data_IF_154122577641
#
_entry.id   IF_154122577641
#
_cell.length_a   1.000
_cell.length_b   1.000
_cell.length_c   1.000
_cell.angle_alpha   90.00
_cell.angle_beta   90.00
_cell.angle_gamma   90.00
#
_symmetry.space_group_name_H-M   'P 1'
#
loop_
_entity.id
_entity.type
_entity.pdbx_description
1 polymer ?
#
# COMPACT_ATOMS: atom_id res chain seq x y z
N UNK A 1 -10.73 -5.57 -10.64
CA UNK A 1 -11.13 -6.61 -11.85
C UNK A 1 -9.73 -6.51 -12.74
N UNK A 2 -9.06 -7.71 -13.29
CA UNK A 2 -8.35 -7.12 -14.42
C UNK A 2 -9.05 -6.69 -15.50
N UNK A 3 -8.27 -5.94 -16.45
CA UNK A 3 -8.38 -5.78 -18.07
C UNK A 3 -7.17 -5.92 -18.86
N UNK A 4 -6.48 -6.06 -18.97
CA UNK A 4 -5.38 -6.91 -19.57
C UNK A 4 -4.19 -6.85 -18.39
N UNK A 5 -3.17 -7.96 -19.51
CA UNK A 5 -2.44 -8.75 -18.64
C UNK A 5 -3.37 -9.57 -17.80
N UNK A 6 -2.07 -10.25 -16.55
CA UNK A 6 -2.06 -11.58 -15.90
C UNK A 6 -1.51 -10.84 -14.12
N UNK A 7 -2.61 -11.28 -12.60
CA UNK A 7 -2.10 -10.24 -11.62
C UNK A 7 -1.88 -12.05 -11.25
N UNK A 8 -0.69 -12.28 -10.41
CA UNK A 8 -0.70 -13.34 -9.59
C UNK A 8 -0.59 -12.41 -7.91
N UNK A 9 -2.15 -12.94 -7.06
CA UNK A 9 -1.82 -12.49 -5.72
C UNK A 9 -1.31 -13.50 -4.80
N UNK A 10 -1.06 -13.72 -3.98
CA UNK A 10 -0.24 -14.28 -2.99
C UNK A 10 -1.40 -13.71 -1.48
N UNK A 11 -2.12 -14.89 -1.47
CA UNK A 11 -3.58 -14.46 -0.20
C UNK A 11 -3.43 -15.91 0.37
N UNK A 12 -2.73 -15.28 1.89
CA UNK A 12 -2.68 -16.34 2.97
C UNK A 12 -1.59 -17.52 2.38
N UNK A 13 -1.10 -16.84 2.16
CA UNK A 13 0.23 -18.15 1.16
C UNK A 13 -0.04 -18.79 0.38
N UNK A 14 -1.27 -18.65 -0.18
CA UNK A 14 -1.79 -19.56 -1.62
C UNK A 14 -1.53 -18.71 -2.50
N UNK A 15 -1.14 -18.99 -3.85
CA UNK A 15 -0.96 -18.37 -4.97
C UNK A 15 -2.31 -18.16 -5.83
N UNK A 16 -2.93 -17.32 -6.32
CA UNK A 16 -3.81 -17.35 -7.33
C UNK A 16 -3.44 -15.95 -8.54
N UNK A 17 -3.75 -16.57 -9.48
CA UNK A 17 -3.72 -16.09 -10.99
C UNK A 17 -5.03 -15.52 -11.16
N UNK A 18 -5.02 -13.94 -11.96
CA UNK A 18 -5.95 -13.24 -11.86
C UNK A 18 -5.98 -12.63 -13.60
N UNK A 19 -6.82 -13.12 -14.69
CA UNK A 19 -6.83 -12.93 -15.79
C UNK A 19 -7.58 -12.02 -15.99
N UNK A 20 -7.31 -11.21 -17.62
CA UNK A 20 -8.50 -10.28 -17.82
C UNK A 20 -9.95 -10.93 -17.90
N UNK A 21 -10.71 -9.79 -17.41
CA UNK A 21 -12.10 -9.89 -16.86
C UNK A 21 -12.81 -10.61 -15.67
N UNK A 22 -11.67 -11.19 -15.18
CA UNK A 22 -11.95 -12.04 -13.89
C UNK A 22 -11.28 -10.79 -12.63
N UNK A 23 -12.17 -11.22 -11.43
CA UNK A 23 -11.75 -10.51 -9.77
C UNK A 23 -11.82 -11.55 -8.69
N UNK A 24 -11.06 -10.56 -7.70
CA UNK A 24 -10.56 -11.67 -6.75
C UNK A 24 -10.93 -10.19 -5.47
N UNK A 25 -11.91 -10.86 -5.22
CA UNK A 25 -11.82 -10.20 -3.40
C UNK A 25 -11.35 -11.05 -2.18
N UNK A 26 -10.27 -9.49 -1.69
CA UNK A 26 -9.32 -10.00 -0.50
C UNK A 26 -9.91 -9.77 0.83
N UNK A 27 -10.45 -10.57 1.66
CA UNK A 27 -11.11 -10.53 2.97
C UNK A 27 -10.25 -9.24 3.89
N UNK A 28 -10.49 -8.88 4.53
CA UNK A 28 -10.24 -7.90 5.74
C UNK A 28 -8.92 -8.56 6.90
N UNK A 29 -7.82 -8.00 6.67
CA UNK A 29 -6.98 -8.45 7.89
C UNK A 29 -6.07 -10.05 6.98
N UNK A 30 -6.69 -10.03 5.77
CA UNK A 30 -5.82 -11.33 5.21
C UNK A 30 -4.62 -10.74 4.38
N UNK A 31 -3.43 -11.49 5.40
CA UNK A 31 -1.88 -11.06 4.35
C UNK A 31 -2.09 -11.49 3.14
N UNK A 32 -1.70 -10.45 1.95
CA UNK A 32 -2.18 -10.35 0.40
C UNK A 32 -0.76 -9.51 0.04
N UNK A 33 -0.24 -9.97 -1.35
CA UNK A 33 0.35 -9.44 -2.73
C UNK A 33 0.04 -9.49 -3.40
N UNK A 34 0.45 -8.28 -4.34
CA UNK A 34 0.58 -8.92 -5.88
C UNK A 34 1.43 -8.33 -6.62
N UNK A 35 1.71 -9.12 -7.66
CA UNK A 35 2.48 -9.19 -8.62
C UNK A 35 2.21 -9.29 -10.48
N UNK A 36 2.96 -8.70 -11.40
CA UNK A 36 2.54 -9.00 -12.31
C UNK A 36 3.18 -10.01 -12.66
N UNK A 37 2.34 -11.32 -13.13
CA UNK A 37 2.34 -12.89 -13.41
C UNK A 37 2.74 -12.71 -14.82
N UNK A 38 2.74 -11.71 -16.01
CA UNK A 38 3.09 -11.90 -17.02
C UNK A 38 4.22 -11.03 -17.39
N UNK A 39 5.11 -11.26 -19.13
CA UNK A 39 5.91 -10.12 -19.33
C UNK A 39 5.01 -8.89 -19.94
N UNK A 40 5.24 -7.54 -19.72
CA UNK A 40 4.50 -6.39 -20.43
C UNK A 40 3.31 -5.90 -19.58
N UNK A 41 2.59 -4.59 -19.55
CA UNK A 41 1.90 -4.17 -19.18
C UNK A 41 0.88 -5.15 -18.48
N UNK A 42 0.45 -5.01 -17.20
CA UNK A 42 -0.99 -5.69 -16.81
C UNK A 42 -1.58 -4.51 -15.77
N UNK A 43 -2.91 -4.30 -16.49
CA UNK A 43 -3.67 -3.09 -16.31
C UNK A 43 -4.97 -3.61 -14.97
N UNK A 44 -5.32 -2.95 -13.91
CA UNK A 44 -6.37 -3.48 -13.26
C UNK A 44 -6.62 -2.34 -11.96
N UNK A 45 -8.31 -2.80 -12.13
CA UNK A 45 -8.72 -1.92 -10.83
C UNK A 45 -8.89 -2.38 -9.89
N UNK A 46 -8.26 -1.87 -8.56
CA UNK A 46 -8.52 -2.04 -7.13
C UNK A 46 -9.25 -0.95 -6.74
N UNK A 47 -9.75 -1.45 -6.14
CA UNK A 47 -11.14 -0.72 -5.36
C UNK A 47 -10.82 -1.33 -3.95
N UNK A 48 -11.51 -0.86 -2.70
CA UNK A 48 -11.42 -0.62 -1.41
C UNK A 48 -12.94 -0.47 -0.60
N UNK A 49 -13.47 -1.01 0.05
CA UNK A 49 -14.85 -0.60 0.58
C UNK A 49 -14.60 -1.25 2.35
N UNK A 50 -14.48 -0.48 3.41
CA UNK A 50 -14.69 1.45 3.13
C UNK A 50 -13.51 2.19 2.43
N UNK A 51 -13.67 3.00 1.94
CA UNK A 51 -12.59 3.99 1.21
C UNK A 51 -11.78 3.92 2.37
N UNK A 52 -10.66 3.36 2.13
CA UNK A 52 -9.32 3.15 3.21
C UNK A 52 -8.26 3.81 2.64
N UNK A 53 -7.24 4.32 3.77
CA UNK A 53 -6.00 4.99 3.37
C UNK A 53 -5.18 4.17 2.35
N UNK A 54 -5.44 2.86 2.23
CA UNK A 54 -4.64 2.37 1.13
C UNK A 54 -4.40 3.12 -0.60
N UNK A 55 -5.52 3.50 -0.45
CA UNK A 55 -5.59 4.63 -1.92
C UNK A 55 -4.98 5.86 -1.50
N UNK A 56 -4.58 6.51 -0.58
CA UNK A 56 -3.78 7.52 -0.30
C UNK A 56 -2.31 6.92 -0.31
N UNK A 57 -2.00 5.66 0.10
CA UNK A 57 -0.76 5.37 0.00
C UNK A 57 -0.45 5.11 -1.53
N UNK A 58 -0.99 4.46 -1.96
CA UNK A 58 -1.05 4.03 -3.67
C UNK A 58 -1.20 5.36 -4.43
N UNK A 59 -1.25 6.06 -4.35
CA UNK A 59 -1.77 7.80 -4.40
C UNK A 59 -0.30 8.28 -4.58
N UNK A 60 0.31 8.26 -3.01
CA UNK A 60 1.34 8.31 -2.94
C UNK A 60 2.82 8.16 -3.48
N UNK A 61 2.53 7.22 -4.61
CA UNK A 61 3.53 6.30 -4.85
C UNK A 61 3.34 6.54 -6.45
N UNK A 62 2.58 6.69 -7.35
CA UNK A 62 2.26 7.20 -8.63
C UNK A 62 2.54 8.73 -8.27
N UNK A 63 2.04 9.57 -7.50
CA UNK A 63 2.75 11.11 -7.28
C UNK A 63 4.27 11.52 -7.82
N UNK A 64 4.68 10.38 -6.35
CA UNK A 64 6.11 10.40 -6.26
C UNK A 64 7.04 10.16 -7.27
N UNK A 65 6.66 8.87 -8.38
CA UNK A 65 7.32 8.37 -9.55
C UNK A 65 7.27 9.82 -11.00
N UNK A 66 6.12 10.63 -10.69
CA UNK A 66 6.13 11.20 -11.50
C UNK A 66 6.90 12.93 -11.09
N UNK A 67 6.80 13.46 -9.47
CA UNK A 67 7.24 14.46 -9.71
C UNK A 67 9.21 14.34 -8.83
N UNK A 68 8.84 13.02 -8.23
CA UNK A 68 10.48 12.48 -8.03
C UNK A 68 11.23 11.75 -8.42
N UNK A 69 11.00 11.28 -9.25
CA UNK A 69 11.94 10.14 -10.30
C UNK A 69 13.25 10.48 -9.60
N UNK A 70 13.78 11.27 -9.40
CA UNK A 70 15.34 11.00 -8.85
C UNK A 70 15.20 10.06 -7.43
N UNK A 71 14.19 10.02 -7.31
CA UNK A 71 13.78 9.01 -5.57
C UNK A 71 14.24 7.73 -6.11
N UNK A 72 13.49 7.17 -6.60
CA UNK A 72 13.75 5.84 -7.38
C UNK A 72 14.67 5.32 -8.33
N UNK A 73 15.02 4.01 -8.23
CA UNK A 73 16.03 3.07 -8.75
C UNK A 73 15.71 3.05 -10.51
N UNK A 74 16.47 3.18 -11.42
CA UNK A 74 16.39 3.13 -13.04
C UNK A 74 15.62 1.62 -12.89
N UNK A 75 14.60 0.83 -12.37
CA UNK A 75 13.89 -0.13 -12.24
C UNK A 75 12.54 0.20 -11.39
N UNK A 76 12.30 1.58 -11.32
CA UNK A 76 11.14 2.47 -10.34
C UNK A 76 11.18 1.42 -9.33
N UNK A 77 11.78 1.09 -8.85
CA UNK A 77 12.24 0.34 -6.71
C UNK A 77 12.55 1.88 -5.89
N UNK A 78 11.15 1.64 -5.32
CA UNK A 78 11.43 2.66 -4.34
C UNK A 78 12.45 2.68 -3.25
N UNK A 79 13.24 3.41 -2.49
CA UNK A 79 14.40 2.81 -1.55
C UNK A 79 14.07 2.75 -0.02
N UNK A 80 14.44 2.01 0.86
CA UNK A 80 14.11 1.23 2.46
C UNK A 80 13.28 2.72 2.92
N UNK A 81 14.23 3.88 3.25
CA UNK A 81 13.98 5.01 3.79
C UNK A 81 12.76 5.54 3.44
N UNK A 82 11.96 5.71 1.93
CA UNK A 82 10.93 5.96 1.53
C UNK A 82 9.96 5.06 1.81
N UNK A 83 9.99 3.33 1.79
CA UNK A 83 8.99 2.70 2.12
C UNK A 83 8.89 2.92 3.50
N UNK A 84 10.04 2.74 4.62
CA UNK A 84 9.55 3.33 6.06
C UNK A 84 9.25 4.28 6.19
N UNK A 85 8.87 5.11 5.79
CA UNK A 85 8.08 6.41 5.68
C UNK A 85 6.87 6.24 5.65
N UNK A 86 6.60 5.45 4.48
CA UNK A 86 4.99 5.27 3.62
C UNK A 86 4.42 4.61 4.79
N UNK A 87 5.36 3.19 5.57
CA UNK A 87 4.74 2.00 6.09
C UNK A 87 4.25 2.83 7.69
N UNK A 88 5.65 3.51 8.26
CA UNK A 88 4.63 4.37 9.45
C UNK A 88 3.99 5.19 9.15
N UNK A 89 4.09 6.09 7.85
CA UNK A 89 2.61 7.13 8.10
C UNK A 89 1.45 6.47 7.99
N UNK A 90 0.91 5.08 7.05
CA UNK A 90 -0.07 4.09 7.13
C UNK A 90 0.01 3.13 7.94
N UNK A 91 0.26 3.86 9.26
CA UNK A 91 0.93 2.01 9.99
C UNK A 91 -0.77 1.64 10.32
N UNK A 92 -1.52 2.07 10.46
CA UNK A 92 -2.89 1.40 10.99
C UNK A 92 -3.59 0.66 9.57
N UNK A 93 -2.77 0.67 8.53
CA UNK A 93 -3.43 0.27 7.51
C UNK A 93 -2.50 -1.22 6.87
N UNK A 94 -1.15 -0.42 6.52
CA UNK A 94 -0.51 -1.57 5.83
C UNK A 94 0.58 -1.52 6.62
N UNK A 95 1.15 -3.26 6.93
CA UNK A 95 2.38 -3.96 7.11
C UNK A 95 2.60 -4.84 6.53
N UNK A 96 4.17 -5.37 6.28
CA UNK A 96 4.59 -5.95 5.96
C UNK A 96 4.18 -7.59 6.37
N UNK A 97 4.12 -8.79 5.64
CA UNK A 97 4.06 -9.88 6.15
C UNK A 97 5.77 -10.76 6.54
N UNK A 98 4.95 -11.30 7.67
CA UNK A 98 6.34 -12.01 8.41
C UNK A 98 6.58 -11.04 9.71
N UNK A 99 7.40 -10.14 9.52
CA UNK A 99 8.01 -9.65 10.96
C UNK A 99 6.39 -9.07 11.99
N UNK A 100 6.53 -9.07 13.53
CA UNK A 100 5.27 -8.55 14.14
C UNK A 100 5.35 -7.11 14.09
N UNK A 101 3.64 -7.09 13.82
CA UNK A 101 3.33 -5.83 13.82
C UNK A 101 3.84 -4.55 15.13
N UNK A 102 4.19 -4.77 16.19
CA UNK A 102 4.66 -4.44 17.15
C UNK A 102 6.16 -3.88 16.59
N UNK A 103 7.31 -4.44 16.08
CA UNK A 103 8.01 -4.41 15.88
C UNK A 103 8.41 -3.56 14.76
N UNK A 104 7.36 -3.92 14.02
CA UNK A 104 7.33 -2.59 12.35
C UNK A 104 7.08 -1.41 13.05
N UNK A 105 6.17 -1.21 13.55
CA UNK A 105 5.86 0.14 13.97
C UNK A 105 6.72 1.02 14.73
N UNK A 106 7.65 0.14 15.53
CA UNK A 106 8.92 0.61 16.34
C UNK A 106 9.75 0.93 15.23
N UNK A 107 10.35 0.06 14.23
CA UNK A 107 11.77 0.46 13.11
C UNK A 107 10.95 1.35 12.53
N UNK A 108 10.15 1.36 11.84
CA UNK A 108 9.40 2.32 10.91
C UNK A 108 9.81 3.61 11.20
N UNK A 109 9.37 3.77 12.41
CA UNK A 109 8.90 5.25 13.17
C UNK A 109 10.81 6.00 13.16
N UNK A 110 11.62 5.30 13.68
CA UNK A 110 13.06 5.31 13.69
C UNK A 110 13.29 5.84 12.63
N UNK A 111 13.17 4.74 11.56
CA UNK A 111 13.85 4.86 10.16
C UNK A 111 12.86 5.89 9.52
N UNK A 112 11.70 6.12 9.72
CA UNK A 112 11.15 7.38 9.23
C UNK A 112 11.62 9.06 9.56
N UNK A 113 12.08 9.07 10.45
CA UNK A 113 12.61 10.66 11.08
C UNK A 113 13.87 10.28 10.43
N UNK A 114 14.54 9.20 9.99
CA UNK A 114 15.99 9.33 9.02
C UNK A 114 15.72 9.79 7.86
N UNK A 115 14.41 8.98 7.00
CA UNK A 115 13.55 9.65 6.38
C UNK A 115 13.80 10.90 5.27
N UNK A 116 12.90 11.50 6.73
CA UNK A 116 12.65 13.01 6.61
C UNK A 116 13.71 13.94 6.68
N UNK A 117 14.96 13.47 7.63
CA UNK A 117 16.54 14.16 7.75
C UNK A 117 16.98 13.97 6.31
N UNK A 118 16.74 12.82 5.60
CA UNK A 118 17.37 12.82 4.03
C UNK A 118 16.66 13.26 2.60
N UNK A 119 15.09 14.33 3.74
CA UNK A 119 14.59 15.03 2.03
C UNK A 119 13.12 14.40 2.00
N UNK A 120 13.28 13.08 2.36
CA UNK A 120 12.26 12.29 1.63
C UNK A 120 10.73 12.88 2.26
N UNK A 121 9.58 13.25 1.76
CA UNK A 121 8.45 13.61 2.03
C UNK A 121 7.09 12.74 1.53
N UNK A 122 6.16 12.49 1.78
CA UNK A 122 5.10 12.26 1.57
C UNK A 122 4.16 13.24 0.65
N UNK A 123 3.32 13.05 -0.50
CA UNK A 123 2.33 14.05 -0.99
C UNK A 123 1.55 13.91 -0.74
N UNK A 124 0.51 12.70 -0.07
CA UNK A 124 -0.84 12.37 0.46
C UNK A 124 -0.62 12.23 1.77
N UNK A 125 -1.76 13.27 2.60
CA UNK A 125 -1.77 12.50 3.98
C UNK A 125 -2.87 11.68 3.91
N UNK A 126 -2.93 11.02 5.05
CA UNK A 126 -4.04 9.75 5.13
C UNK A 126 -5.24 10.52 5.79
N UNK A 127 -5.91 10.09 4.53
CA UNK A 127 -7.45 10.44 5.32
C UNK A 127 -7.98 10.21 5.97
N UNK A 128 -7.80 10.98 7.83
CA UNK A 128 -8.24 10.78 9.03
C UNK A 128 -9.71 10.31 9.18
N UNK A 129 -10.61 8.79 8.73
CA UNK A 129 -11.90 8.62 8.69
C UNK A 129 -12.35 9.53 10.08
N UNK A 130 -13.10 10.48 9.60
CA UNK A 130 -13.96 11.07 10.79
C UNK A 130 -14.65 9.73 11.53
N UNK A 131 -13.95 9.24 12.39
CA UNK A 131 -14.45 8.73 13.41
C UNK A 131 -15.02 9.65 14.73
N UNK A 132 -15.29 11.03 14.29
CA UNK A 132 -16.46 11.47 15.59
C UNK A 132 -17.72 11.60 14.67
N UNK A 133 -18.50 10.96 15.29
CA UNK A 133 -20.01 11.30 14.49
C UNK A 133 -20.53 10.35 14.22
N UNK A 134 -20.69 9.28 14.95
CA UNK A 134 -21.79 8.49 15.46
C UNK A 134 -22.29 8.23 16.58
N UNK A 135 -23.61 9.28 16.75
CA UNK A 135 -23.62 9.12 18.48
C UNK A 135 -24.13 8.16 18.59
N UNK A 136 -23.75 7.41 20.08
CA UNK A 136 -24.15 6.02 20.51
C UNK A 136 -25.59 6.40 21.10
N UNK A 137 -26.41 5.26 20.29
CA UNK A 137 -27.92 5.47 20.31
C UNK A 137 -28.18 4.63 22.07
N UNK A 138 -28.54 5.03 22.22
CA UNK A 138 -28.88 5.05 24.01
C UNK A 138 -29.68 3.68 24.08
N UNK A 139 -29.20 3.09 25.67
CA UNK A 139 -30.05 2.32 25.62
C UNK A 139 -31.54 1.89 26.45
#
# INVERSE_FOLDING_TARGET
HVRSGRLKIVLDKKVIHVGPGESLTVPRGVEHCFVNAAAGETVATVSFDPPQDHLAFFRNFALLTQERPDWFSASGKAPLLLIALSLHHFQDHLYLAGPPVWLQRRLFAVLAVVARWRGYRLMVSPTRSAAEGVPKRGS
#
